data_IF_480079468614
#
_entry.id   IF_480079468614
#
_cell.length_a   1.000
_cell.length_b   1.000
_cell.length_c   1.000
_cell.angle_alpha   90.00
_cell.angle_beta   90.00
_cell.angle_gamma   90.00
#
_symmetry.space_group_name_H-M   'P 1'
#
loop_
_entity.id
_entity.type
_entity.pdbx_description
1 polymer ?
#
# COMPACT_ATOMS: atom_id res chain seq x y z
N UNK A 1 -12.23 9.88 -1.11
CA UNK A 1 -11.11 9.62 -1.28
C UNK A 1 -9.97 9.24 -0.94
N UNK A 2 -9.03 9.83 0.01
CA UNK A 2 -8.30 10.12 0.62
C UNK A 2 -8.21 8.99 2.36
N UNK A 3 -9.14 9.09 2.69
CA UNK A 3 -9.69 8.76 3.99
C UNK A 3 -9.65 7.02 3.91
N UNK A 4 -10.01 6.22 2.60
CA UNK A 4 -9.76 4.96 2.42
C UNK A 4 -8.67 4.36 2.25
N UNK A 5 -7.59 4.87 1.92
CA UNK A 5 -6.19 4.81 1.89
C UNK A 5 -5.26 4.57 2.91
N UNK A 6 -6.20 5.15 4.31
CA UNK A 6 -5.26 5.25 5.51
C UNK A 6 -6.15 3.75 6.24
N UNK A 7 -6.71 3.25 5.90
CA UNK A 7 -7.11 1.67 6.48
C UNK A 7 -6.09 0.79 5.34
N UNK A 8 -5.56 1.36 5.02
CA UNK A 8 -4.87 -0.31 4.21
C UNK A 8 -3.05 -0.50 4.72
N UNK A 9 -2.55 0.76 5.33
CA UNK A 9 -1.15 0.25 5.62
C UNK A 9 -1.11 -0.13 7.00
N UNK A 10 -0.57 -1.53 7.10
CA UNK A 10 -0.64 -2.25 8.38
C UNK A 10 0.52 -1.83 9.28
N UNK A 11 1.55 -1.06 8.62
CA UNK A 11 2.50 0.19 9.22
C UNK A 11 2.10 0.99 10.02
N UNK A 12 1.17 2.34 9.73
CA UNK A 12 0.25 3.21 10.94
C UNK A 12 -0.18 2.61 11.96
N UNK A 13 -0.92 1.04 11.65
CA UNK A 13 -1.39 1.04 12.91
C UNK A 13 -0.82 -0.62 13.68
N UNK A 14 0.21 -1.38 13.50
CA UNK A 14 1.11 -1.53 14.23
C UNK A 14 2.07 -0.47 15.08
N UNK A 15 2.60 0.49 14.19
CA UNK A 15 3.75 1.63 14.73
C UNK A 15 2.81 1.88 15.69
N UNK A 16 1.36 2.48 15.62
CA UNK A 16 0.78 3.23 16.63
C UNK A 16 0.48 2.36 18.05
N UNK A 17 -0.29 1.13 17.49
CA UNK A 17 -0.12 -0.06 18.41
C UNK A 17 1.27 -0.14 19.49
N UNK A 18 2.69 -0.05 19.43
CA UNK A 18 3.71 0.10 19.28
C UNK A 18 3.89 1.38 20.20
N UNK A 19 3.80 2.19 19.68
CA UNK A 19 4.00 3.90 20.57
C UNK A 19 3.12 3.67 21.80
N UNK A 20 1.61 3.01 21.58
CA UNK A 20 0.94 3.43 22.19
C UNK A 20 0.37 2.22 23.68
N UNK A 21 1.10 1.03 22.74
CA UNK A 21 1.22 -0.27 24.09
C UNK A 21 1.92 0.34 25.52
N UNK A 22 3.00 0.46 25.65
CA UNK A 22 3.57 0.88 26.50
C UNK A 22 3.29 1.95 27.51
N UNK A 23 2.61 3.31 26.58
CA UNK A 23 1.67 4.55 27.54
C UNK A 23 0.57 3.37 27.80
N UNK A 24 -0.44 2.72 27.22
CA UNK A 24 -1.40 2.50 27.94
C UNK A 24 -1.13 1.21 28.85
N UNK A 25 -0.34 0.76 28.58
CA UNK A 25 0.41 -0.25 30.16
C UNK A 25 0.66 0.86 31.37
N UNK A 26 1.12 1.62 31.36
CA UNK A 26 1.29 2.58 32.31
C UNK A 26 0.34 3.46 32.54
N UNK A 27 -0.90 3.57 31.90
CA UNK A 27 -2.49 4.19 32.21
C UNK A 27 -3.01 3.14 33.18
N UNK A 28 -2.81 1.88 32.16
CA UNK A 28 -3.74 0.86 32.90
C UNK A 28 -3.17 1.00 34.32
N UNK A 29 -1.66 0.64 35.10
CA UNK A 29 -1.14 0.33 36.34
C UNK A 29 -1.89 1.77 36.93
N UNK A 30 -1.81 3.10 36.26
CA UNK A 30 -2.33 3.63 37.04
C UNK A 30 -3.93 4.17 37.30
N UNK A 31 -4.63 3.56 36.57
CA UNK A 31 -6.09 3.09 36.64
C UNK A 31 -6.38 2.11 37.53
N UNK A 32 -5.29 0.87 37.58
CA UNK A 32 -5.64 -0.16 38.89
C UNK A 32 -4.98 -0.09 40.14
N UNK A 33 -4.15 1.18 40.06
CA UNK A 33 -3.53 1.26 41.12
C UNK A 33 -4.71 2.40 42.03
N UNK A 34 -5.48 1.88 43.05
CA UNK A 34 -6.34 2.43 43.58
C UNK A 34 -6.15 3.57 44.67
N UNK A 35 -4.55 3.62 44.87
CA UNK A 35 -4.04 4.49 46.19
C UNK A 35 -4.04 6.31 45.23
N UNK A 36 -4.17 7.13 46.08
CA UNK A 36 -4.41 8.84 45.72
C UNK A 36 -3.36 9.01 44.67
N UNK A 37 -2.64 8.90 44.03
CA UNK A 37 -1.90 9.36 42.45
C UNK A 37 -2.40 10.92 42.43
N UNK A 38 -1.64 11.74 42.39
CA UNK A 38 -2.58 13.43 41.77
C UNK A 38 -2.71 13.42 40.41
N UNK A 39 -3.65 13.65 40.29
CA UNK A 39 -4.33 13.88 38.79
C UNK A 39 -3.75 14.94 37.58
N UNK A 40 -2.43 15.31 37.58
CA UNK A 40 -2.01 15.86 36.69
C UNK A 40 -1.11 14.77 36.15
N UNK A 41 -0.27 13.82 36.53
CA UNK A 41 0.78 12.61 35.81
C UNK A 41 -0.82 11.85 34.80
N UNK A 42 -1.99 11.85 34.89
CA UNK A 42 -3.19 11.28 34.18
C UNK A 42 -3.11 12.67 32.89
N UNK A 43 -3.26 13.29 33.22
CA UNK A 43 -3.03 14.83 32.18
C UNK A 43 -1.75 14.69 31.83
N UNK A 44 -0.35 14.31 32.08
CA UNK A 44 0.85 14.37 31.48
C UNK A 44 0.99 12.95 30.69
N UNK A 45 0.48 11.96 30.86
CA UNK A 45 0.63 10.79 30.28
C UNK A 45 -0.89 10.56 28.56
N UNK A 46 -1.61 11.25 29.49
CA UNK A 46 -2.88 11.64 28.58
C UNK A 46 -2.38 12.34 27.56
N UNK A 47 -1.52 13.84 27.72
CA UNK A 47 -1.08 14.62 26.47
C UNK A 47 0.44 14.00 25.71
N UNK A 48 1.33 13.40 26.85
CA UNK A 48 2.25 12.84 25.92
C UNK A 48 1.74 11.64 24.96
N UNK A 49 0.89 11.21 24.84
CA UNK A 49 0.36 10.32 23.77
C UNK A 49 -0.26 10.75 22.67
N UNK A 50 -0.76 11.77 23.02
CA UNK A 50 -1.59 12.81 21.89
C UNK A 50 -0.20 13.56 20.85
N UNK A 51 0.54 13.88 21.78
CA UNK A 51 2.21 14.16 21.24
C UNK A 51 2.65 12.83 20.37
N UNK A 52 3.04 11.66 21.18
CA UNK A 52 3.66 10.70 20.44
C UNK A 52 2.55 10.37 18.91
N UNK A 53 1.50 10.73 18.79
CA UNK A 53 0.53 9.98 18.24
C UNK A 53 0.55 11.24 17.06
N UNK A 54 0.51 12.14 17.00
CA UNK A 54 0.90 13.44 16.26
C UNK A 54 2.18 13.48 15.30
N UNK A 55 3.24 13.35 16.44
CA UNK A 55 4.53 13.27 15.70
C UNK A 55 4.72 12.22 14.56
N UNK A 56 4.22 11.10 14.85
CA UNK A 56 3.80 10.05 14.27
C UNK A 56 3.22 10.17 13.12
N UNK A 57 2.21 10.65 12.97
CA UNK A 57 1.36 10.84 11.84
C UNK A 57 2.15 11.92 11.00
N UNK A 58 2.75 12.61 11.45
CA UNK A 58 3.23 13.92 10.70
C UNK A 58 4.48 13.34 10.25
N UNK A 59 5.38 12.50 10.91
CA UNK A 59 7.07 11.68 10.19
C UNK A 59 6.59 10.85 9.22
N UNK A 60 4.95 10.03 9.17
CA UNK A 60 4.39 9.14 7.96
C UNK A 60 4.02 9.86 7.10
N UNK A 61 3.18 10.88 6.92
CA UNK A 61 2.80 11.89 6.18
C UNK A 61 4.55 12.43 5.45
N UNK A 62 4.82 12.72 6.13
CA UNK A 62 6.23 13.29 5.27
C UNK A 62 6.91 12.39 4.25
N UNK A 63 7.17 11.25 5.10
CA UNK A 63 7.65 9.87 4.75
C UNK A 63 6.98 9.59 2.60
N UNK A 64 5.37 9.67 3.27
CA UNK A 64 4.84 9.26 1.84
C UNK A 64 5.07 10.51 0.91
N UNK A 65 4.64 11.33 1.51
CA UNK A 65 4.91 12.78 0.48
C UNK A 65 6.31 12.99 0.04
N UNK A 66 7.53 12.67 0.16
CA UNK A 66 8.57 12.52 -0.05
C UNK A 66 8.96 11.32 -1.33
N UNK A 67 8.30 9.99 -1.19
CA UNK A 67 8.24 8.89 -1.59
C UNK A 67 7.38 9.51 -2.97
N UNK A 68 6.08 10.30 -2.62
CA UNK A 68 5.57 10.34 -4.06
C UNK A 68 6.22 11.54 -4.75
N UNK A 69 6.60 12.47 -3.99
CA UNK A 69 7.34 13.52 -5.07
C UNK A 69 8.54 12.78 -6.07
N UNK A 70 9.27 11.42 -5.22
CA UNK A 70 10.47 10.88 -5.89
C UNK A 70 9.92 10.25 -7.03
N UNK A 71 8.80 9.17 -6.86
CA UNK A 71 8.03 8.64 -7.64
C UNK A 71 7.62 9.59 -8.98
N UNK A 72 7.24 11.11 -9.27
CA UNK A 72 6.91 11.85 -10.10
C UNK A 72 8.39 12.46 -10.67
N UNK A 73 9.07 12.40 -9.71
CA UNK A 73 10.71 13.11 -10.61
C UNK A 73 11.18 11.95 -12.00
N UNK A 74 11.06 10.24 -10.92
CA UNK A 74 11.30 9.48 -12.16
C UNK A 74 9.97 9.13 -13.07
N UNK A 75 8.59 9.19 -13.11
CA UNK A 75 8.46 9.92 -14.52
C UNK A 75 8.72 10.47 -14.97
N UNK A 76 8.62 11.78 -14.88
CA UNK A 76 9.27 13.02 -15.62
C UNK A 76 10.34 12.66 -16.73
N UNK A 77 11.27 12.01 -15.80
CA UNK A 77 12.27 11.56 -16.12
C UNK A 77 12.65 10.67 -17.09
N UNK A 78 11.69 9.57 -16.87
CA UNK A 78 11.81 8.35 -17.53
C UNK A 78 10.76 8.76 -18.66
N UNK A 79 9.89 9.65 -18.73
CA UNK A 79 9.09 10.52 -19.88
C UNK A 79 9.95 11.10 -21.12
N UNK A 80 10.65 12.15 -20.35
CA UNK A 80 11.25 13.01 -21.20
C UNK A 80 12.87 12.35 -21.99
N UNK A 81 13.19 11.28 -20.88
CA UNK A 81 14.45 10.36 -21.64
C UNK A 81 13.71 9.10 -23.22
N UNK A 82 12.86 8.61 -23.11
CA UNK A 82 11.90 7.94 -24.04
C UNK A 82 11.57 9.24 -25.04
N UNK A 83 10.81 10.62 -24.96
CA UNK A 83 10.55 11.27 -25.62
C UNK A 83 12.12 12.02 -26.53
N UNK A 84 13.13 11.79 -26.17
CA UNK A 84 14.26 12.24 -26.30
C UNK A 84 14.84 11.56 -27.30
N UNK A 85 14.69 10.39 -26.99
CA UNK A 85 15.25 8.66 -27.64
C UNK A 85 13.84 8.68 -28.96
N UNK A 86 12.91 8.63 -28.87
CA UNK A 86 12.22 8.80 -29.73
C UNK A 86 12.14 9.57 -30.70
N UNK A 87 13.12 10.76 -31.18
CA UNK A 87 13.06 11.88 -31.63
C UNK A 87 13.93 11.52 -32.63
N UNK A 88 15.40 10.66 -32.35
CA UNK A 88 16.15 10.11 -32.52
C UNK A 88 16.25 8.67 -33.24
N UNK A 89 15.44 8.10 -33.27
CA UNK A 89 14.66 6.70 -33.83
C UNK A 89 14.92 7.00 -35.46
N UNK A 90 15.02 5.98 -36.11
CA UNK A 90 15.61 5.86 -37.60
C UNK A 90 14.25 5.86 -38.40
N UNK A 91 14.03 6.36 -39.60
CA UNK A 91 12.76 6.52 -40.32
C UNK A 91 12.28 4.73 -40.33
N UNK A 92 13.46 3.97 -40.58
CA UNK A 92 12.70 2.39 -40.70
C UNK A 92 11.55 2.25 -39.31
N UNK A 93 12.61 2.29 -38.40
CA UNK A 93 11.74 2.40 -36.88
C UNK A 93 10.61 3.24 -36.72
N UNK A 94 10.05 4.41 -37.72
CA UNK A 94 9.06 4.73 -37.31
C UNK A 94 7.93 4.49 -38.09
N UNK A 95 8.23 3.90 -38.97
CA UNK A 95 7.36 3.03 -40.04
C UNK A 95 6.35 1.92 -39.11
N UNK A 96 7.09 1.73 -37.91
CA UNK A 96 6.79 0.18 -37.37
C UNK A 96 5.80 1.08 -36.05
N UNK A 97 6.30 1.93 -35.66
CA UNK A 97 5.52 2.90 -34.04
C UNK A 97 5.53 4.59 -34.20
N UNK A 98 4.56 5.39 -34.21
CA UNK A 98 4.87 6.46 -34.38
C UNK A 98 5.32 6.40 -32.92
N UNK A 99 6.36 7.83 -32.86
CA UNK A 99 6.68 8.80 -32.06
C UNK A 99 5.02 8.86 -30.93
N UNK A 100 3.85 9.35 -30.98
CA UNK A 100 3.34 9.65 -30.17
C UNK A 100 2.56 8.07 -29.63
N UNK A 101 2.33 6.50 -30.66
CA UNK A 101 2.30 5.24 -29.78
C UNK A 101 3.11 5.03 -28.75
N UNK A 102 4.72 5.19 -29.22
CA UNK A 102 5.36 4.84 -28.03
C UNK A 102 5.50 5.43 -26.77
N UNK A 103 4.96 6.67 -27.12
CA UNK A 103 4.54 8.30 -25.56
C UNK A 103 3.25 7.53 -25.28
N UNK A 104 2.52 6.60 -25.90
CA UNK A 104 1.28 6.65 -25.49
C UNK A 104 1.09 5.06 -24.30
N UNK A 105 1.98 4.19 -25.08
CA UNK A 105 2.62 3.10 -24.55
C UNK A 105 3.45 3.49 -23.04
N UNK A 106 4.41 4.14 -23.24
CA UNK A 106 4.89 4.58 -22.31
C UNK A 106 4.87 5.31 -21.33
N UNK A 107 3.61 6.28 -21.45
CA UNK A 107 3.15 6.91 -19.97
C UNK A 107 2.02 5.91 -19.56
N UNK A 108 1.47 5.27 -19.93
CA UNK A 108 0.90 3.84 -19.27
C UNK A 108 1.78 3.06 -18.45
N UNK A 109 3.04 2.76 -18.62
CA UNK A 109 4.03 2.04 -18.20
C UNK A 109 4.46 2.35 -17.15
N UNK A 110 4.96 3.88 -16.85
CA UNK A 110 5.36 4.98 -16.25
C UNK A 110 4.34 4.87 -15.24
N UNK A 111 3.40 4.94 -15.53
CA UNK A 111 2.02 5.49 -14.49
C UNK A 111 2.06 3.95 -13.62
N UNK A 112 1.73 2.69 -13.98
CA UNK A 112 1.84 1.50 -13.80
C UNK A 112 3.16 1.32 -12.67
N UNK A 113 4.62 1.75 -12.90
CA UNK A 113 5.63 1.35 -12.29
C UNK A 113 5.54 2.94 -11.14
N UNK A 114 4.94 4.18 -10.86
CA UNK A 114 5.18 4.57 -9.90
C UNK A 114 4.08 3.98 -8.72
N UNK A 115 2.64 3.41 -9.62
CA UNK A 115 1.59 3.09 -8.66
C UNK A 115 2.69 1.40 -7.90
N UNK A 116 3.26 0.75 -8.24
CA UNK A 116 4.03 -0.19 -8.45
C UNK A 116 5.06 0.52 -6.80
N UNK A 117 5.27 1.43 -6.75
CA UNK A 117 6.46 1.54 -6.20
C UNK A 117 6.43 1.58 -4.79
N UNK A 118 5.19 2.34 -4.04
CA UNK A 118 4.58 2.23 -2.40
C UNK A 118 4.56 0.62 -1.77
N UNK A 119 4.08 -0.82 -2.78
CA UNK A 119 3.93 -1.58 -2.98
C UNK A 119 5.27 -2.33 -3.09
N UNK A 120 6.16 -2.11 -3.19
CA UNK A 120 7.71 -2.79 -2.74
C UNK A 120 8.40 -2.24 -1.83
N UNK A 121 7.80 -0.82 -1.54
CA UNK A 121 8.41 -0.67 -0.12
C UNK A 121 7.73 -1.51 1.34
N UNK A 122 6.14 -1.72 0.66
CA UNK A 122 5.21 -2.70 1.96
C UNK A 122 6.14 -4.40 1.68
N UNK A 123 6.75 -4.29 -0.02
CA UNK A 123 7.36 -5.74 0.22
C UNK A 123 8.84 -6.46 1.17
N UNK A 124 8.77 -5.39 1.16
CA UNK A 124 10.20 -5.49 2.18
C UNK A 124 9.82 -5.29 4.10
N UNK A 125 9.77 -3.92 4.30
CA UNK A 125 8.92 -3.33 5.57
C UNK A 125 8.11 -4.27 6.29
N UNK A 126 7.03 -5.36 5.56
CA UNK A 126 6.24 -6.04 5.66
C UNK A 126 6.34 -7.26 6.40
N UNK A 127 7.35 -8.09 6.36
CA UNK A 127 7.60 -9.00 6.82
C UNK A 127 8.72 -8.86 7.99
N UNK A 128 9.50 -7.34 8.21
CA UNK A 128 10.22 -7.09 9.48
C UNK A 128 9.22 -6.89 10.57
N UNK A 129 7.86 -5.83 10.15
CA UNK A 129 6.99 -5.48 10.77
C UNK A 129 5.96 -6.29 11.33
N UNK A 130 5.57 -7.84 10.96
CA UNK A 130 5.36 -8.94 10.93
C UNK A 130 6.14 -9.15 12.13
N UNK A 131 7.45 -9.99 12.04
CA UNK A 131 8.41 -10.59 12.98
C UNK A 131 8.22 -9.20 14.18
N UNK A 132 8.93 -8.07 14.07
CA UNK A 132 8.84 -7.59 15.43
C UNK A 132 7.42 -7.51 15.95
N UNK A 133 6.43 -7.29 15.41
CA UNK A 133 5.05 -7.36 15.87
C UNK A 133 4.96 -9.25 16.87
N UNK A 134 5.79 -10.09 16.29
CA UNK A 134 5.47 -11.36 17.16
C UNK A 134 6.26 -11.48 18.02
N UNK A 135 7.57 -10.84 18.02
CA UNK A 135 8.45 -10.87 19.37
C UNK A 135 7.48 -9.93 21.03
N UNK A 136 7.07 -8.81 20.43
CA UNK A 136 6.52 -8.31 21.52
C UNK A 136 5.07 -8.86 21.68
N UNK A 137 4.35 -9.38 21.15
CA UNK A 137 3.25 -10.46 21.36
C UNK A 137 3.51 -10.96 22.55
N UNK A 138 4.79 -11.69 21.84
CA UNK A 138 5.69 -12.81 23.01
C UNK A 138 5.80 -12.58 23.97
N UNK A 139 6.57 -11.41 24.59
CA UNK A 139 6.99 -10.92 25.22
C UNK A 139 5.55 -10.80 26.30
N UNK A 140 4.40 -9.97 25.73
CA UNK A 140 3.25 -10.03 26.82
C UNK A 140 2.31 -10.84 26.77
N UNK A 141 1.98 -12.06 26.15
CA UNK A 141 1.10 -13.09 26.47
C UNK A 141 1.70 -14.53 26.35
N UNK A 142 3.58 -14.50 26.20
CA UNK A 142 3.57 -16.04 25.64
C UNK A 142 3.10 -17.13 24.92
N UNK A 143 2.72 -18.05 25.58
CA UNK A 143 2.43 -19.16 24.54
C UNK A 143 1.11 -19.18 23.82
N UNK A 144 0.13 -17.93 24.22
CA UNK A 144 -1.32 -17.64 23.71
C UNK A 144 -1.28 -17.15 22.55
N UNK A 145 0.36 -16.77 22.21
CA UNK A 145 0.31 -16.03 20.67
C UNK A 145 0.55 -17.11 19.50
N UNK A 146 0.62 -18.37 20.08
CA UNK A 146 0.54 -19.40 18.74
C UNK A 146 -0.55 -19.82 17.86
N UNK A 147 -1.51 -19.73 19.40
CA UNK A 147 -3.06 -19.95 18.60
C UNK A 147 -3.51 -18.62 17.55
N UNK A 148 -3.00 -17.36 17.77
CA UNK A 148 -3.35 -16.56 17.13
C UNK A 148 -2.63 -16.72 15.54
N UNK A 149 -1.43 -16.84 15.80
CA UNK A 149 -0.36 -17.04 14.57
C UNK A 149 -1.01 -18.04 13.92
N UNK A 150 -1.54 -19.55 14.27
CA UNK A 150 -2.64 -20.48 13.18
C UNK A 150 -3.62 -19.80 13.04
N UNK A 151 -4.46 -18.86 13.35
CA UNK A 151 -5.71 -17.90 12.59
C UNK A 151 -5.02 -17.51 11.79
N UNK A 152 -3.78 -16.50 11.91
CA UNK A 152 -3.58 -15.94 11.06
C UNK A 152 -2.99 -16.61 9.85
N UNK A 153 -2.16 -17.86 9.91
CA UNK A 153 -2.17 -18.60 8.96
C UNK A 153 -2.44 -19.45 8.15
N UNK A 154 -3.99 -19.47 9.02
CA UNK A 154 -5.22 -19.89 8.15
C UNK A 154 -6.12 -19.08 7.45
N UNK A 155 -6.07 -17.57 7.26
CA UNK A 155 -6.74 -16.35 6.97
C UNK A 155 -5.97 -16.13 5.24
N UNK A 156 -4.65 -16.67 5.70
CA UNK A 156 -4.01 -16.36 4.58
C UNK A 156 -3.97 -17.69 2.80
N UNK A 157 -4.28 -18.66 3.53
CA UNK A 157 -4.76 -19.55 2.27
C UNK A 157 -6.68 -19.25 1.76
N UNK A 158 -6.89 -18.63 2.49
CA UNK A 158 -8.49 -18.38 2.48
C UNK A 158 -8.48 -16.91 1.52
N UNK A 159 -7.19 -15.74 1.50
CA UNK A 159 -7.31 -14.74 1.02
C UNK A 159 -6.81 -15.17 -0.32
N UNK A 160 -5.61 -16.23 -0.57
CA UNK A 160 -5.36 -16.25 -1.82
C UNK A 160 -6.83 -17.39 -2.52
N UNK A 161 -7.12 -18.41 -1.86
CA UNK A 161 -8.65 -19.10 -2.36
C UNK A 161 -9.51 -17.35 -3.35
N UNK A 162 -9.82 -16.89 -2.10
CA UNK A 162 -10.57 -15.59 -2.80
C UNK A 162 -9.73 -14.97 -3.92
N UNK A 163 -8.21 -14.26 -4.01
CA UNK A 163 -8.06 -14.02 -4.80
C UNK A 163 -8.00 -14.71 -6.06
N UNK A 164 -7.85 -15.63 -6.13
CA UNK A 164 -7.80 -16.58 -7.10
C UNK A 164 -8.92 -16.87 -7.80
N UNK A 165 -9.91 -16.61 -7.44
CA UNK A 165 -11.49 -17.15 -7.91
C UNK A 165 -11.64 -15.50 -8.16
N UNK A 166 -11.40 -14.21 -7.62
CA UNK A 166 -11.66 -13.00 -8.33
C UNK A 166 -10.47 -12.58 -9.84
N UNK A 167 -9.76 -13.53 -9.61
CA UNK A 167 -8.86 -12.98 -10.79
C UNK A 167 -9.29 -14.33 -11.87
N UNK A 168 -10.37 -15.63 -11.67
CA UNK A 168 -10.46 -16.54 -12.18
C UNK A 168 -12.33 -15.88 -13.03
N UNK A 169 -12.96 -14.79 -12.13
CA UNK A 169 -14.23 -13.74 -12.79
C UNK A 169 -13.53 -13.08 -13.72
N UNK A 170 -12.56 -12.04 -13.23
CA UNK A 170 -12.30 -10.99 -13.82
C UNK A 170 -11.54 -11.56 -15.17
N UNK A 171 -10.69 -12.32 -15.46
CA UNK A 171 -10.89 -13.45 -16.48
C UNK A 171 -11.45 -13.76 -17.87
N UNK A 172 -12.97 -14.16 -16.95
CA UNK A 172 -13.70 -14.51 -17.97
C UNK A 172 -14.74 -13.30 -18.26
N UNK A 173 -14.75 -12.03 -17.28
CA UNK A 173 -15.39 -10.88 -18.05
C UNK A 173 -14.79 -10.08 -18.85
N UNK A 174 -12.84 -10.05 -18.76
CA UNK A 174 -12.39 -9.66 -20.15
C UNK A 174 -12.79 -10.64 -21.32
N UNK A 175 -12.56 -11.60 -21.43
CA UNK A 175 -12.48 -12.47 -22.68
C UNK A 175 -14.31 -12.15 -23.23
N UNK A 176 -15.46 -11.98 -22.32
CA UNK A 176 -16.87 -11.86 -22.97
C UNK A 176 -16.84 -9.95 -23.44
N UNK A 177 -15.64 -9.21 -22.38
CA UNK A 177 -15.93 -7.88 -23.05
C UNK A 177 -15.30 -7.80 -24.52
N UNK A 178 -14.47 -8.98 -24.80
CA UNK A 178 -13.54 -9.00 -25.55
C UNK A 178 -14.37 -9.03 -27.10
N UNK A 179 -15.14 -9.86 -26.61
CA UNK A 179 -16.28 -10.93 -27.78
C UNK A 179 -16.59 -9.82 -28.18
N UNK A 180 -17.79 -8.90 -27.26
CA UNK A 180 -18.48 -7.93 -27.47
C UNK A 180 -17.93 -7.05 -28.33
N UNK A 181 -16.90 -6.24 -28.45
CA UNK A 181 -15.91 -5.18 -28.89
C UNK A 181 -16.06 -5.55 -30.79
N UNK A 182 -15.67 -7.28 -30.43
CA UNK A 182 -15.40 -7.93 -31.78
C UNK A 182 -16.25 -8.37 -33.01
N UNK A 183 -17.73 -8.52 -32.09
CA UNK A 183 -18.72 -8.38 -32.84
C UNK A 183 -19.43 -6.97 -33.53
N UNK A 184 -19.12 -6.06 -32.25
CA UNK A 184 -19.78 -5.01 -33.12
C UNK A 184 -18.78 -4.28 -34.23
N UNK A 185 -17.35 -4.65 -33.82
CA UNK A 185 -16.53 -4.27 -35.24
C UNK A 185 -17.12 -5.26 -36.22
N UNK A 186 -17.34 -6.47 -36.44
CA UNK A 186 -17.67 -7.11 -37.41
C UNK A 186 -19.06 -6.90 -38.03
N UNK A 187 -20.23 -6.12 -37.21
CA UNK A 187 -21.63 -5.36 -37.60
C UNK A 187 -20.86 -4.35 -38.31
N UNK A 188 -20.21 -3.64 -37.74
CA UNK A 188 -19.77 -2.32 -38.77
C UNK A 188 -19.23 -2.15 -39.72
N UNK A 189 -18.56 -3.28 -40.01
CA UNK A 189 -17.63 -3.28 -41.36
C UNK A 189 -18.44 -4.28 -42.24
N UNK A 190 -19.49 -4.90 -41.86
CA UNK A 190 -20.71 -5.46 -42.79
C UNK A 190 -21.46 -4.69 -43.39
N UNK A 191 -21.89 -3.25 -42.90
CA UNK A 191 -22.49 -2.52 -43.24
C UNK A 191 -22.40 -1.50 -44.32
N UNK A 192 -21.03 -1.60 -44.57
CA UNK A 192 -20.35 -1.12 -45.99
C UNK A 192 -20.15 -1.80 -47.16
#
# INVERSE_FOLDING_TARGET
MWGAVQLGNPEESILSAWCISPSKRFLLNFMQRKEAEPVWHGYCYASGMFVVAAVQTLVLQNYFREVNILGMHLRTALTCAVYRKSLRLSNRARQESTTGQIMNIISSDVQQFVQLMPYLHIAWSGPFQIAVAIIFLWHELGLAVLAGIGVLLLLLPMNALMARLSKKVQEKKYKVADSRIKTITEVLNGIR
#
